data_IF_562957415452
#
_entry.id   IF_562957415452
#
_cell.length_a   1.000
_cell.length_b   1.000
_cell.length_c   1.000
_cell.angle_alpha   90.00
_cell.angle_beta   90.00
_cell.angle_gamma   90.00
#
_symmetry.space_group_name_H-M   'P 1'
#
loop_
_entity.id
_entity.type
_entity.pdbx_description
1 polymer ?
#
# COMPACT_ATOMS: atom_id res chain seq x y z
N UNK A 1 28.37 -12.14 -45.34
CA UNK A 1 28.43 -12.27 -43.75
C UNK A 1 28.03 -11.51 -42.96
N UNK A 2 26.08 -11.67 -42.55
CA UNK A 2 25.04 -11.20 -41.50
C UNK A 2 25.62 -11.04 -40.50
N UNK A 3 26.47 -10.00 -39.86
CA UNK A 3 26.43 -9.79 -38.28
C UNK A 3 24.99 -10.06 -37.68
N UNK A 4 24.83 -11.47 -36.82
CA UNK A 4 23.98 -10.95 -35.84
C UNK A 4 24.59 -10.31 -34.59
N UNK A 5 23.28 -9.06 -34.66
CA UNK A 5 24.04 -8.38 -33.39
C UNK A 5 23.09 -9.24 -32.49
N UNK A 6 23.58 -9.67 -31.10
CA UNK A 6 23.20 -10.06 -29.90
C UNK A 6 22.41 -9.16 -29.18
N UNK A 7 21.14 -9.08 -29.70
CA UNK A 7 20.27 -7.86 -28.37
C UNK A 7 19.67 -8.16 -27.57
N UNK A 8 20.95 -8.00 -26.58
CA UNK A 8 20.66 -7.93 -24.95
C UNK A 8 19.89 -7.38 -24.79
N UNK A 9 18.86 -8.93 -24.23
CA UNK A 9 17.39 -7.90 -23.22
C UNK A 9 18.22 -7.07 -22.06
N UNK A 10 18.09 -5.82 -22.23
CA UNK A 10 18.06 -4.93 -21.09
C UNK A 10 17.42 -4.80 -20.12
N UNK A 11 16.53 -5.43 -19.39
CA UNK A 11 15.57 -4.60 -18.25
C UNK A 11 15.61 -3.52 -17.85
N UNK A 12 14.55 -2.83 -17.98
CA UNK A 12 14.47 -1.24 -17.12
C UNK A 12 14.59 -1.14 -16.22
N UNK A 13 15.81 -1.10 -14.97
CA UNK A 13 15.70 -1.02 -13.60
C UNK A 13 16.32 0.45 -13.38
N UNK A 14 15.38 1.55 -12.98
CA UNK A 14 16.11 2.75 -13.32
C UNK A 14 15.29 3.28 -12.45
N UNK A 15 16.19 4.75 -12.12
CA UNK A 15 15.76 5.98 -10.94
C UNK A 15 15.01 6.81 -12.06
N UNK A 16 13.65 6.99 -11.92
CA UNK A 16 12.60 7.75 -12.51
C UNK A 16 11.45 9.41 -12.16
N UNK A 17 11.38 10.02 -12.28
CA UNK A 17 10.13 10.61 -12.38
C UNK A 17 8.84 9.86 -13.09
N UNK A 18 7.52 9.81 -12.79
CA UNK A 18 6.72 8.98 -13.71
C UNK A 18 5.60 9.92 -13.31
N UNK A 19 5.38 10.55 -14.76
CA UNK A 19 3.59 11.16 -14.37
C UNK A 19 3.12 10.35 -14.91
N UNK A 20 1.91 10.06 -14.28
CA UNK A 20 0.58 9.23 -14.11
C UNK A 20 -0.63 10.18 -14.80
N UNK A 21 -1.05 9.56 -15.87
CA UNK A 21 -2.39 10.42 -16.38
C UNK A 21 -2.00 11.89 -16.51
N UNK A 22 -0.84 12.87 -16.28
CA UNK A 22 -0.50 14.18 -15.86
C UNK A 22 -1.05 14.73 -15.11
N UNK A 23 -1.56 13.88 -13.95
CA UNK A 23 -2.36 14.46 -12.55
C UNK A 23 -1.47 14.19 -11.51
N UNK A 24 -1.28 12.97 -11.42
CA UNK A 24 -0.13 12.42 -10.56
C UNK A 24 1.48 11.89 -11.03
N UNK A 25 2.21 12.37 -9.85
CA UNK A 25 3.94 12.38 -9.98
C UNK A 25 4.14 11.67 -8.93
N UNK A 26 4.92 10.54 -9.44
CA UNK A 26 5.84 9.56 -8.46
C UNK A 26 7.24 9.62 -8.89
N UNK A 27 7.93 9.37 -7.56
CA UNK A 27 9.66 9.20 -7.64
C UNK A 27 10.47 8.11 -7.24
N UNK A 28 10.87 7.50 -7.70
CA UNK A 28 11.23 6.46 -7.48
C UNK A 28 12.12 5.16 -8.30
N UNK A 29 12.66 3.83 -7.63
CA UNK A 29 13.04 3.32 -8.81
C UNK A 29 11.83 2.21 -9.52
N UNK A 30 12.09 2.05 -10.47
CA UNK A 30 11.46 1.96 -11.75
C UNK A 30 11.70 0.58 -12.47
N UNK A 31 11.00 -0.36 -12.54
CA UNK A 31 11.47 -1.71 -12.99
C UNK A 31 9.97 -1.87 -13.81
N UNK A 32 9.96 -3.10 -14.43
CA UNK A 32 9.19 -3.69 -15.18
C UNK A 32 8.81 -4.95 -14.47
N UNK A 33 7.32 -5.16 -13.94
CA UNK A 33 6.68 -6.67 -13.23
C UNK A 33 5.52 -7.00 -13.98
N UNK A 34 5.50 -8.64 -13.93
CA UNK A 34 4.49 -9.06 -15.20
C UNK A 34 4.09 -10.24 -14.08
N UNK A 35 2.53 -9.49 -13.79
CA UNK A 35 1.31 -10.06 -13.12
C UNK A 35 0.56 -10.70 -13.95
N UNK A 36 -0.04 -12.04 -13.78
CA UNK A 36 -1.10 -13.02 -14.66
C UNK A 36 -1.21 -12.74 -16.17
N UNK A 37 0.49 -12.71 -16.88
CA UNK A 37 0.42 -12.45 -17.85
C UNK A 37 0.40 -11.02 -18.92
N UNK A 38 -0.19 -10.17 -17.80
CA UNK A 38 0.27 -8.61 -18.07
C UNK A 38 1.25 -8.08 -17.54
N UNK A 39 2.34 -6.49 -18.46
CA UNK A 39 3.35 -6.22 -17.60
C UNK A 39 2.76 -4.96 -16.93
N UNK A 40 3.10 -4.74 -15.85
CA UNK A 40 3.27 -3.69 -15.36
C UNK A 40 4.20 -2.68 -15.00
N UNK A 41 4.44 -1.07 -15.00
CA UNK A 41 5.44 -0.51 -14.60
C UNK A 41 5.65 -0.50 -13.07
N UNK A 42 6.09 -0.80 -12.22
CA UNK A 42 6.83 -0.81 -11.05
C UNK A 42 7.35 0.30 -10.27
N UNK A 43 6.94 0.83 -9.71
CA UNK A 43 7.52 1.93 -8.94
C UNK A 43 7.90 1.87 -7.42
N UNK A 44 9.10 1.93 -6.57
CA UNK A 44 8.88 1.75 -6.02
C UNK A 44 9.62 2.77 -5.03
N UNK A 45 8.62 3.70 -4.40
CA UNK A 45 8.71 4.76 -3.48
C UNK A 45 9.77 4.42 -2.35
N UNK A 46 10.41 5.14 -2.17
CA UNK A 46 11.04 5.33 -0.72
C UNK A 46 10.63 6.07 0.44
N UNK A 47 11.43 5.90 1.40
CA UNK A 47 10.75 6.96 2.66
C UNK A 47 11.54 8.02 2.42
N UNK A 48 10.24 9.07 3.04
CA UNK A 48 10.66 10.28 2.42
C UNK A 48 10.13 11.53 3.81
N UNK A 49 10.80 12.25 4.46
CA UNK A 49 10.04 13.33 5.18
C UNK A 49 9.06 14.01 4.59
N UNK A 50 7.78 13.99 5.62
CA UNK A 50 6.19 14.97 5.10
C UNK A 50 6.84 16.58 5.48
N UNK A 51 5.73 17.24 5.06
CA UNK A 51 5.78 18.81 5.88
C UNK A 51 5.09 19.07 7.05
N UNK A 52 4.89 18.33 8.02
CA UNK A 52 4.15 18.38 8.84
C UNK A 52 5.58 17.47 10.27
N UNK A 53 6.65 17.03 9.31
CA UNK A 53 7.53 16.63 10.49
C UNK A 53 7.41 15.15 10.46
N UNK A 54 6.73 14.59 10.05
CA UNK A 54 6.22 12.64 9.67
C UNK A 54 6.87 12.02 8.85
N UNK A 55 6.87 11.05 9.06
CA UNK A 55 7.97 10.02 7.56
C UNK A 55 6.45 9.42 6.98
N UNK A 56 6.61 9.57 5.53
CA UNK A 56 5.96 8.76 4.66
C UNK A 56 6.63 7.35 4.53
N UNK A 57 5.86 6.42 4.73
CA UNK A 57 6.78 5.03 4.70
C UNK A 57 7.00 4.74 3.28
N UNK A 58 7.94 3.52 2.88
CA UNK A 58 7.98 3.25 1.70
C UNK A 58 6.89 2.85 0.81
N UNK A 59 7.01 2.79 -0.18
CA UNK A 59 5.49 2.19 -0.49
C UNK A 59 5.51 2.11 -1.87
N UNK A 60 5.11 0.53 -2.59
CA UNK A 60 5.14 0.39 -3.90
C UNK A 60 3.99 0.75 -4.74
N UNK A 61 3.62 1.19 -6.02
CA UNK A 61 2.69 0.96 -7.11
C UNK A 61 2.60 0.32 -8.28
N UNK A 62 1.82 -0.14 -8.88
CA UNK A 62 1.79 -1.03 -9.79
C UNK A 62 1.04 -0.04 -11.05
N UNK A 63 1.56 0.26 -12.43
CA UNK A 63 0.66 1.15 -12.97
C UNK A 63 0.64 0.05 -14.10
N UNK A 64 -0.43 0.15 -15.03
CA UNK A 64 -0.28 -0.37 -16.44
C UNK A 64 0.43 0.56 -17.34
N UNK A 65 0.53 -0.10 -18.33
CA UNK A 65 1.73 0.61 -19.13
C UNK A 65 1.00 1.75 -19.89
N UNK A 66 -0.69 2.10 -19.94
CA UNK A 66 -1.50 2.62 -21.19
C UNK A 66 -1.87 3.85 -20.38
N UNK A 67 -1.28 3.65 -18.70
CA UNK A 67 -1.60 4.70 -17.44
C UNK A 67 -0.58 5.57 -17.19
N UNK A 68 0.74 5.83 -17.84
CA UNK A 68 2.17 6.48 -17.93
C UNK A 68 1.70 7.68 -19.21
N UNK A 69 2.03 9.03 -18.52
CA UNK A 69 2.01 9.93 -19.64
C UNK A 69 3.19 10.07 -19.83
N UNK A 70 4.23 10.05 -18.91
CA UNK A 70 6.14 10.17 -19.07
C UNK A 70 6.68 9.74 -18.03
N UNK A 71 8.00 9.28 -18.25
CA UNK A 71 8.65 8.41 -17.54
C UNK A 71 10.16 9.11 -17.74
N UNK A 72 10.48 10.29 -17.26
CA UNK A 72 11.84 10.64 -17.08
C UNK A 72 12.78 9.98 -16.11
N UNK A 73 14.05 9.27 -16.69
CA UNK A 73 14.72 8.66 -16.12
C UNK A 73 16.06 9.63 -15.64
N UNK A 74 16.18 9.60 -14.31
CA UNK A 74 16.91 10.71 -13.47
C UNK A 74 18.18 9.44 -12.43
N UNK A 75 18.94 10.64 -11.81
CA UNK A 75 19.96 9.71 -10.51
C UNK A 75 18.74 9.55 -9.39
N UNK A 76 19.03 9.14 -8.73
CA UNK A 76 18.67 8.61 -7.14
C UNK A 76 18.63 10.19 -6.90
N UNK A 77 19.43 10.84 -6.56
CA UNK A 77 19.15 12.48 -5.65
C UNK A 77 18.67 13.19 -6.68
N UNK A 78 18.07 13.28 -7.74
CA UNK A 78 17.12 14.28 -8.61
C UNK A 78 15.63 13.30 -8.12
N UNK A 79 15.80 11.94 -8.13
CA UNK A 79 14.13 11.49 -7.34
C UNK A 79 13.89 11.64 -6.35
N UNK A 80 14.86 11.27 -5.46
CA UNK A 80 14.38 12.03 -3.77
C UNK A 80 14.36 13.39 -3.62
N UNK A 81 14.91 14.45 -4.46
CA UNK A 81 14.72 15.43 -4.37
C UNK A 81 13.43 15.82 -4.75
N UNK A 82 13.27 15.13 -5.97
CA UNK A 82 11.73 15.29 -6.30
C UNK A 82 10.24 15.00 -5.29
N UNK A 83 10.90 13.81 -4.42
CA UNK A 83 9.60 12.98 -3.85
C UNK A 83 9.84 13.94 -2.56
N UNK A 84 10.53 14.97 -2.06
CA UNK A 84 10.53 15.63 -0.65
C UNK A 84 9.26 17.16 -1.42
N UNK A 85 9.34 17.34 -2.61
CA UNK A 85 8.29 18.21 -3.18
C UNK A 85 7.16 17.90 -3.46
N UNK A 86 6.51 16.19 -3.74
CA UNK A 86 6.24 15.47 -3.86
C UNK A 86 4.67 14.83 -2.85
N UNK A 87 3.32 15.32 -2.86
CA UNK A 87 2.38 14.64 -2.43
C UNK A 87 2.02 13.26 -2.51
N UNK A 88 3.01 12.61 -2.73
CA UNK A 88 2.81 10.97 -3.18
C UNK A 88 2.38 9.87 -2.28
N UNK A 89 1.34 10.25 -1.47
CA UNK A 89 1.15 9.34 -0.97
C UNK A 89 0.67 7.83 -1.02
N UNK A 90 0.38 6.83 0.02
CA UNK A 90 0.26 5.36 -0.50
C UNK A 90 -1.09 5.79 -0.26
N UNK A 91 -1.85 6.67 0.50
CA UNK A 91 -3.51 6.93 0.55
C UNK A 91 -3.50 8.09 0.62
N UNK A 92 -4.80 8.91 0.42
CA UNK A 92 -5.20 10.29 0.88
C UNK A 92 -5.65 10.39 2.07
N UNK A 93 -5.47 11.56 2.84
CA UNK A 93 -5.76 11.85 3.80
C UNK A 93 -7.33 11.25 4.27
N UNK A 94 -8.00 11.51 3.55
CA UNK A 94 -9.67 11.41 3.31
C UNK A 94 -9.85 10.22 3.13
N UNK A 95 -8.88 9.32 2.63
CA UNK A 95 -9.23 7.53 2.51
C UNK A 95 -8.77 6.97 3.89
N UNK A 96 -8.12 7.07 4.21
CA UNK A 96 -7.52 6.96 5.95
C UNK A 96 -8.30 7.50 6.66
N UNK A 97 -9.23 8.37 6.72
CA UNK A 97 -9.86 9.00 7.91
C UNK A 97 -11.24 8.04 7.68
N UNK A 98 -11.88 7.41 6.46
CA UNK A 98 -12.95 6.83 6.15
C UNK A 98 -12.88 5.42 6.69
N UNK A 99 -11.19 4.76 6.21
CA UNK A 99 -11.50 3.46 6.68
C UNK A 99 -11.37 3.23 8.35
N UNK A 100 -10.62 4.28 8.95
CA UNK A 100 -10.75 4.07 10.83
C UNK A 100 -11.96 4.46 11.09
N UNK A 101 -12.49 5.56 10.93
CA UNK A 101 -14.02 5.73 11.02
C UNK A 101 -15.26 4.75 10.95
N UNK A 102 -14.35 3.83 10.46
CA UNK A 102 -15.82 2.35 10.13
C UNK A 102 -15.10 0.96 11.08
N UNK A 103 -14.35 1.76 11.95
CA UNK A 103 -13.26 0.61 12.36
C UNK A 103 -14.19 0.11 14.23
N UNK A 104 -14.80 1.35 14.36
CA UNK A 104 -15.72 1.48 15.98
C UNK A 104 -17.06 1.20 16.39
N UNK A 105 -17.34 0.54 14.84
CA UNK A 105 -19.36 0.37 15.24
C UNK A 105 -19.52 -1.16 15.21
N UNK A 106 -18.26 -2.18 15.12
CA UNK A 106 -18.13 -3.73 15.51
C UNK A 106 -18.56 -3.71 16.92
N UNK A 107 -19.80 -3.92 17.59
CA UNK A 107 -19.54 -4.32 18.76
C UNK A 107 -19.06 -5.44 19.21
N UNK A 108 -17.90 -5.68 19.96
CA UNK A 108 -17.70 -7.12 20.43
C UNK A 108 -19.03 -7.66 20.93
N UNK A 109 -19.48 -8.39 21.01
CA UNK A 109 -20.52 -9.56 22.04
C UNK A 109 -20.18 -9.34 23.37
N UNK A 110 -20.17 -8.65 24.54
CA UNK A 110 -20.38 -9.12 25.51
C UNK A 110 -20.50 -10.31 26.11
N UNK A 111 -19.79 -10.81 27.11
CA UNK A 111 -20.32 -12.41 27.26
C UNK A 111 -20.86 -12.07 28.65
N UNK A 112 -21.69 -12.09 28.84
CA UNK A 112 -22.04 -11.69 30.47
C UNK A 112 -21.62 -13.01 31.00
N UNK A 113 -21.42 -12.88 32.35
CA UNK A 113 -20.92 -13.33 33.14
C UNK A 113 -22.20 -13.80 34.02
N UNK A 114 -22.88 -14.07 34.08
CA UNK A 114 -23.89 -14.75 34.70
C UNK A 114 -24.16 -15.76 35.88
N UNK A 115 -23.31 -15.86 36.58
CA UNK A 115 -22.51 -16.90 37.45
C UNK A 115 -23.44 -16.34 38.76
N UNK A 116 -24.76 -16.52 38.75
CA UNK A 116 -25.61 -16.64 40.11
C UNK A 116 -26.60 -17.55 39.63
N UNK A 117 -26.23 -18.50 39.90
CA UNK A 117 -27.18 -19.46 40.77
C UNK A 117 -27.06 -20.39 41.72
N UNK A 118 -27.23 -19.29 42.91
CA UNK A 118 -27.45 -20.54 43.70
C UNK A 118 -29.37 -21.37 44.12
N UNK A 119 -29.22 -21.99 43.78
CA UNK A 119 -30.41 -23.29 44.66
C UNK A 119 -29.92 -24.43 44.67
N UNK A 120 -29.46 -24.96 45.82
CA UNK A 120 -29.15 -25.64 46.76
C UNK A 120 -30.54 -26.64 47.36
N UNK A 121 -31.13 -27.12 46.41
CA UNK A 121 -32.75 -27.81 46.76
C UNK A 121 -32.42 -29.17 47.99
N UNK A 122 -33.04 -28.64 49.32
CA UNK A 122 -33.59 -29.57 50.13
C UNK A 122 -34.64 -30.43 49.98
N UNK A 123 -34.18 -31.37 49.41
CA UNK A 123 -34.91 -32.52 49.03
C UNK A 123 -35.54 -33.19 50.08
N UNK A 124 -36.95 -33.47 51.02
CA UNK A 124 -37.11 -34.46 51.47
C UNK A 124 -38.09 -35.44 50.61
N UNK A 125 -38.13 -36.63 50.84
CA UNK A 125 -38.91 -37.84 51.12
C UNK A 125 -39.54 -38.49 51.83
N UNK A 126 -40.41 -38.35 52.32
CA UNK A 126 -41.01 -39.32 52.93
C UNK A 126 -41.43 -40.49 52.65
N UNK A 127 -41.91 -41.18 53.11
CA UNK A 127 -42.94 -42.46 53.00
C UNK A 127 -41.84 -44.25 52.49
N UNK A 128 -42.23 -44.76 53.30
CA UNK A 128 -43.32 -45.47 53.98
C UNK A 128 -43.15 -45.93 55.56
#
# INVERSE_FOLDING_TARGET
MSYGTDVKDVKFDEWAIVEIMGHQTYAGRVTEQTIGGTSFIRIDVPESPMSDGTMCPAFTKLFGAGSIYCITPVSEETARARLRQTRAYPMNVWDARQLLSNVDKRELPMHGDGDDMDDDDELGEEVD
#
